data_IF_842934275529
#
_entry.id   IF_842934275529
#
_cell.length_a   1.000
_cell.length_b   1.000
_cell.length_c   1.000
_cell.angle_alpha   90.00
_cell.angle_beta   90.00
_cell.angle_gamma   90.00
#
_symmetry.space_group_name_H-M   'P 1'
#
loop_
_entity.id
_entity.type
_entity.pdbx_description
1 polymer ?
#
# COMPACT_ATOMS: atom_id res chain seq x y z
N UNK A 1 24.10 78.49 -12.29
CA UNK A 1 23.21 78.00 -13.73
C UNK A 1 24.01 77.11 -14.73
N UNK A 2 23.49 75.81 -14.85
CA UNK A 2 22.65 75.09 -14.78
C UNK A 2 22.36 73.42 -14.21
N UNK A 3 21.12 73.86 -14.36
CA UNK A 3 20.66 72.08 -13.26
C UNK A 3 20.81 70.64 -14.71
N UNK A 4 21.18 69.83 -14.07
CA UNK A 4 20.46 68.65 -15.03
C UNK A 4 20.33 67.76 -13.69
N UNK A 5 18.84 67.21 -13.58
CA UNK A 5 18.48 66.04 -12.82
C UNK A 5 18.76 64.51 -12.17
N UNK A 6 18.68 64.73 -11.02
CA UNK A 6 18.72 63.11 -10.72
C UNK A 6 17.19 62.60 -10.86
N UNK A 7 17.51 61.33 -12.02
CA UNK A 7 16.74 60.29 -12.24
C UNK A 7 16.35 59.17 -11.35
N UNK A 8 15.34 59.62 -11.19
CA UNK A 8 15.02 58.29 -10.09
C UNK A 8 15.31 56.48 -10.43
N UNK A 9 15.86 56.34 -9.48
CA UNK A 9 16.07 54.69 -10.39
C UNK A 9 14.73 54.53 -9.16
N UNK A 10 13.72 53.61 -9.91
CA UNK A 10 12.88 53.31 -8.95
C UNK A 10 13.46 51.61 -9.14
N UNK A 11 13.89 50.85 -7.68
CA UNK A 11 13.99 49.81 -7.38
C UNK A 11 12.69 48.65 -7.71
N UNK A 12 12.75 48.09 -8.56
CA UNK A 12 11.43 47.07 -8.62
C UNK A 12 12.53 45.81 -8.12
N UNK A 13 11.50 45.54 -6.71
CA UNK A 13 11.88 44.39 -6.27
C UNK A 13 11.07 43.36 -7.01
N UNK A 14 11.04 42.37 -8.13
CA UNK A 14 10.74 41.53 -8.45
C UNK A 14 10.84 40.37 -7.24
N UNK A 15 9.46 40.28 -6.96
CA UNK A 15 9.22 38.89 -6.10
C UNK A 15 9.03 37.97 -6.72
N UNK A 16 10.09 37.32 -7.56
CA UNK A 16 9.16 35.95 -8.20
C UNK A 16 9.19 35.09 -6.82
N UNK A 17 7.71 35.12 -6.85
CA UNK A 17 6.63 34.05 -6.71
C UNK A 17 6.85 33.01 -7.63
N UNK A 18 8.00 32.03 -7.74
CA UNK A 18 7.37 30.74 -8.32
C UNK A 18 6.15 30.71 -8.37
N UNK A 19 5.03 30.88 -9.23
CA UNK A 19 3.28 30.32 -9.38
C UNK A 19 3.71 29.44 -9.84
N UNK A 20 4.21 28.07 -8.93
CA UNK A 20 3.60 26.89 -8.72
C UNK A 20 2.29 26.83 -8.66
N UNK A 21 1.57 26.17 -9.71
CA UNK A 21 0.07 26.38 -10.43
C UNK A 21 -0.79 25.95 -8.58
N UNK A 22 -1.67 26.52 -8.82
CA UNK A 22 -2.40 26.54 -7.44
C UNK A 22 -2.89 25.06 -7.27
N UNK A 23 -3.42 24.29 -8.57
CA UNK A 23 -3.85 22.81 -8.36
C UNK A 23 -2.51 22.07 -7.96
N UNK A 24 -1.43 22.12 -8.28
CA UNK A 24 -0.32 21.47 -7.86
C UNK A 24 -0.23 21.48 -6.08
N UNK A 25 -0.06 22.68 -5.95
CA UNK A 25 -0.43 23.17 -4.29
C UNK A 25 -1.49 22.39 -3.33
N UNK A 26 -2.46 22.37 -4.26
CA UNK A 26 -3.52 21.86 -3.07
C UNK A 26 -3.87 20.37 -3.30
N UNK A 27 -3.12 19.28 -4.71
CA UNK A 27 -2.92 18.21 -4.59
C UNK A 27 -1.76 17.90 -3.70
N UNK A 28 -0.24 18.30 -3.27
CA UNK A 28 0.54 17.95 -2.18
C UNK A 28 -0.30 18.40 -0.76
N UNK A 29 -0.84 19.45 -0.51
CA UNK A 29 -1.31 19.62 0.76
C UNK A 29 -2.74 18.67 0.95
N UNK A 30 -3.47 17.85 -0.15
CA UNK A 30 -4.07 16.66 0.63
C UNK A 30 -4.04 15.38 0.67
N UNK A 31 -2.06 15.10 0.30
CA UNK A 31 -1.99 13.61 0.18
C UNK A 31 -1.03 13.20 1.40
N UNK A 32 -1.45 12.76 2.60
CA UNK A 32 -1.75 11.84 3.30
C UNK A 32 0.09 11.42 2.85
N UNK A 33 0.91 11.25 4.39
CA UNK A 33 2.21 11.50 3.57
C UNK A 33 2.98 12.22 3.18
N UNK A 34 2.86 13.45 2.87
CA UNK A 34 3.33 14.73 2.32
C UNK A 34 3.70 15.36 3.91
N UNK A 35 4.46 16.63 3.40
CA UNK A 35 4.90 17.13 4.85
C UNK A 35 4.08 18.08 5.30
N UNK A 36 3.08 18.43 4.31
CA UNK A 36 1.58 19.12 4.99
C UNK A 36 0.60 18.84 5.51
N UNK A 37 0.85 17.44 4.79
CA UNK A 37 -0.48 15.88 5.63
C UNK A 37 0.33 14.83 6.03
N UNK A 38 1.35 14.99 7.05
CA UNK A 38 1.71 13.96 7.46
C UNK A 38 1.00 12.90 8.23
N UNK A 39 1.64 11.45 8.08
CA UNK A 39 0.62 10.08 8.41
C UNK A 39 0.82 10.03 10.01
N UNK A 40 0.16 10.30 10.77
CA UNK A 40 -0.06 9.48 11.85
C UNK A 40 0.32 8.00 12.18
N UNK A 41 1.10 7.51 12.57
CA UNK A 41 1.71 6.10 12.08
C UNK A 41 0.91 5.32 13.89
N UNK A 42 1.01 6.42 14.86
CA UNK A 42 0.13 5.33 16.14
C UNK A 42 0.23 6.68 17.28
N UNK A 43 -0.06 6.35 18.19
CA UNK A 43 -0.29 7.09 19.63
C UNK A 43 0.87 7.61 20.15
N UNK A 44 1.80 6.46 19.79
CA UNK A 44 3.26 6.96 20.43
C UNK A 44 4.48 6.55 19.33
N UNK A 45 4.09 6.71 17.78
CA UNK A 45 4.98 6.60 16.92
C UNK A 45 5.18 8.43 16.48
N UNK A 46 6.27 9.04 16.19
CA UNK A 46 6.24 9.76 15.31
C UNK A 46 5.72 9.64 13.69
N UNK A 47 5.22 10.98 13.84
CA UNK A 47 3.94 11.51 12.78
C UNK A 47 5.46 11.19 11.13
N UNK A 48 4.83 10.72 10.10
CA UNK A 48 5.90 10.29 8.99
C UNK A 48 5.28 10.87 8.12
N UNK A 49 6.64 11.79 7.09
CA UNK A 49 6.12 11.95 5.93
C UNK A 49 6.87 11.23 4.78
N UNK A 50 6.75 11.00 3.50
CA UNK A 50 7.86 10.30 2.37
C UNK A 50 8.03 11.22 1.59
N UNK A 51 9.25 10.98 0.88
CA UNK A 51 9.30 11.30 -0.52
C UNK A 51 9.88 10.11 -1.71
N UNK A 52 9.27 9.77 -3.00
CA UNK A 52 9.38 8.81 -3.43
C UNK A 52 10.31 9.39 -4.41
N UNK A 53 11.38 8.51 -4.96
CA UNK A 53 12.42 8.84 -5.68
C UNK A 53 12.49 7.34 -6.23
N UNK A 54 13.31 7.50 -7.53
CA UNK A 54 13.59 6.83 -8.16
C UNK A 54 13.45 4.92 -7.72
N UNK A 55 15.05 5.13 -6.96
CA UNK A 55 15.43 3.78 -6.45
C UNK A 55 15.22 3.98 -5.01
N UNK A 56 14.42 4.69 -4.10
CA UNK A 56 13.73 4.58 -2.66
C UNK A 56 12.57 5.46 -2.65
N UNK A 57 11.86 4.91 -1.48
CA UNK A 57 10.81 5.76 -0.66
C UNK A 57 11.82 6.16 0.70
N UNK A 58 12.25 7.16 0.82
CA UNK A 58 12.83 8.35 1.50
C UNK A 58 11.71 8.83 2.75
N UNK A 59 11.46 8.19 4.08
CA UNK A 59 10.52 8.03 4.93
C UNK A 59 11.49 9.16 6.29
N UNK A 60 10.61 10.08 6.30
CA UNK A 60 11.34 11.02 7.04
C UNK A 60 10.04 11.47 8.62
N UNK A 61 10.76 12.17 10.02
CA UNK A 61 9.97 12.01 11.24
C UNK A 61 9.42 13.54 10.54
N UNK A 62 7.76 14.11 10.98
CA UNK A 62 7.25 14.91 10.94
C UNK A 62 7.46 15.74 11.82
N UNK A 63 7.85 17.60 11.71
CA UNK A 63 8.22 18.65 12.19
C UNK A 63 9.94 19.25 12.16
N UNK A 64 9.92 20.05 13.01
CA UNK A 64 10.98 21.47 12.52
C UNK A 64 12.04 20.94 12.24
N UNK A 65 12.40 19.75 12.54
CA UNK A 65 13.89 19.26 12.67
C UNK A 65 13.54 17.88 11.47
N UNK A 66 12.63 17.59 10.81
CA UNK A 66 12.55 16.75 9.58
C UNK A 66 13.76 15.84 9.50
N UNK A 67 13.82 14.85 10.25
CA UNK A 67 14.84 13.79 9.85
C UNK A 67 14.76 12.57 9.38
N UNK A 68 15.44 12.17 8.42
CA UNK A 68 15.30 10.56 7.51
C UNK A 68 15.65 9.67 8.99
N UNK A 69 14.35 8.65 8.90
CA UNK A 69 13.78 7.70 9.18
C UNK A 69 14.77 6.54 8.95
N UNK A 70 13.89 6.52 8.27
CA UNK A 70 14.70 5.11 7.18
C UNK A 70 14.55 5.43 5.21
N UNK A 71 15.37 4.58 4.74
CA UNK A 71 14.90 4.50 3.17
C UNK A 71 14.41 2.88 3.33
N UNK A 72 13.41 2.58 2.29
CA UNK A 72 12.71 1.73 1.99
C UNK A 72 13.00 1.36 0.26
N UNK A 73 13.73 0.46 0.04
CA UNK A 73 14.27 -0.20 -1.80
C UNK A 73 12.67 0.08 -2.17
N UNK A 74 12.89 0.74 -3.63
CA UNK A 74 11.97 0.76 -4.36
C UNK A 74 12.06 1.47 -5.77
N UNK A 75 11.83 0.70 -7.01
CA UNK A 75 12.14 1.00 -8.15
C UNK A 75 10.62 1.87 -9.05
N UNK A 76 10.56 2.92 -8.91
CA UNK A 76 10.31 3.80 -9.58
C UNK A 76 9.34 3.60 -11.06
N UNK A 77 10.43 3.16 -12.01
CA UNK A 77 10.30 2.80 -13.29
C UNK A 77 9.59 1.54 -13.15
N UNK A 78 9.65 0.85 -12.76
CA UNK A 78 8.48 -0.69 -13.23
C UNK A 78 6.94 -0.27 -13.22
N UNK A 79 6.19 0.71 -12.28
CA UNK A 79 4.66 1.43 -12.84
C UNK A 79 4.92 2.71 -12.84
N UNK A 80 3.47 3.30 -13.83
CA UNK A 80 3.64 4.44 -14.23
C UNK A 80 2.21 4.32 -12.96
N UNK A 81 2.72 5.11 -12.16
CA UNK A 81 1.83 5.71 -10.89
C UNK A 81 1.81 6.52 -10.32
N UNK A 82 0.67 7.30 -9.54
CA UNK A 82 0.48 8.62 -9.09
C UNK A 82 1.19 7.83 -7.47
N UNK A 83 1.85 9.10 -6.31
CA UNK A 83 2.52 8.64 -5.53
C UNK A 83 1.31 7.97 -4.52
N UNK A 84 0.00 8.54 -4.67
CA UNK A 84 -0.72 8.15 -3.73
C UNK A 84 -1.21 6.86 -3.86
N UNK A 85 -1.09 5.88 -4.87
CA UNK A 85 -1.43 4.72 -5.34
C UNK A 85 -0.26 4.12 -5.38
N UNK A 86 0.89 4.14 -5.21
CA UNK A 86 2.34 3.94 -4.41
C UNK A 86 2.59 3.39 -3.32
N UNK A 87 1.90 4.17 -2.37
CA UNK A 87 2.14 4.03 -1.41
C UNK A 87 0.60 4.62 -0.56
N UNK A 88 0.39 3.24 0.17
CA UNK A 88 -1.01 2.95 0.74
C UNK A 88 -1.17 2.94 2.48
N UNK A 89 -1.01 3.93 3.37
CA UNK A 89 -1.47 3.81 4.91
C UNK A 89 -2.50 3.17 4.87
N UNK A 90 -1.99 1.76 5.84
CA UNK A 90 -3.37 0.98 6.43
C UNK A 90 -2.64 -0.05 7.34
N UNK A 91 -4.07 0.02 8.54
CA UNK A 91 -3.48 -0.69 9.68
C UNK A 91 -3.23 -2.32 9.09
N UNK A 92 -2.26 -3.55 8.59
CA UNK A 92 -2.73 -4.66 8.08
C UNK A 92 -2.49 -5.27 9.02
N UNK A 93 -1.96 -5.45 10.26
CA UNK A 93 -1.76 -6.52 11.13
C UNK A 93 -2.99 -6.01 12.56
N UNK A 94 -3.55 -4.77 12.16
CA UNK A 94 -4.78 -4.70 13.39
C UNK A 94 -4.33 -4.35 14.89
N UNK A 95 -2.95 -3.70 15.05
CA UNK A 95 -2.68 -3.57 16.31
C UNK A 95 -3.49 -1.69 16.40
N UNK A 96 -3.26 -1.13 16.02
CA UNK A 96 -3.49 0.31 16.00
C UNK A 96 -2.43 1.22 15.45
N UNK A 97 -1.58 0.63 14.59
CA UNK A 97 -0.42 1.63 14.29
C UNK A 97 -0.98 1.15 12.83
N UNK A 98 -0.69 2.39 12.03
CA UNK A 98 -0.65 2.65 10.64
C UNK A 98 0.49 2.00 9.90
N UNK A 99 0.22 0.99 9.21
CA UNK A 99 1.66 0.27 8.22
C UNK A 99 1.79 0.93 6.81
N UNK A 100 2.75 0.25 6.15
CA UNK A 100 2.87 1.16 4.31
C UNK A 100 2.65 -0.14 3.58
N UNK A 101 1.71 -0.51 3.36
CA UNK A 101 1.20 -0.74 1.80
C UNK A 101 2.20 -0.56 0.31
N UNK A 102 3.13 -1.08 0.14
CA UNK A 102 4.09 -0.81 -1.22
C UNK A 102 3.41 -1.22 -2.65
N UNK A 103 3.09 -0.61 -3.88
CA UNK A 103 2.90 -1.47 -4.80
C UNK A 103 4.14 -2.08 -5.31
N UNK A 104 3.73 -3.28 -5.37
CA UNK A 104 4.74 -4.30 -5.75
C UNK A 104 5.20 -4.21 -7.36
N UNK A 105 3.95 -4.88 -7.60
CA UNK A 105 3.64 -5.46 -8.76
C UNK A 105 2.01 -5.51 -9.22
N UNK A 106 1.62 -5.35 -10.72
CA UNK A 106 0.31 -5.11 -11.36
C UNK A 106 0.25 -5.90 -12.33
N UNK A 107 -0.42 -7.36 -12.77
CA UNK A 107 -0.69 -8.03 -13.47
C UNK A 107 -2.38 -7.36 -13.81
N UNK A 108 -2.46 -8.02 -14.79
CA UNK A 108 -4.25 -7.63 -15.48
C UNK A 108 -5.25 -8.40 -14.41
N UNK A 109 -4.94 -9.10 -13.43
CA UNK A 109 -5.73 -9.99 -12.52
C UNK A 109 -5.03 -10.07 -11.55
N UNK A 110 -4.21 -9.80 -10.80
CA UNK A 110 -3.35 -9.97 -9.74
C UNK A 110 -2.52 -8.41 -9.00
N UNK A 111 -2.82 -8.36 -8.08
CA UNK A 111 -1.71 -7.15 -7.94
C UNK A 111 -1.42 -7.17 -6.54
N UNK A 112 0.57 -6.75 -6.42
CA UNK A 112 0.87 -7.56 -5.43
C UNK A 112 1.52 -5.93 -4.68
N UNK A 113 1.99 -6.53 -3.15
CA UNK A 113 2.06 -4.99 -2.34
C UNK A 113 3.44 -5.34 -1.47
N UNK A 114 4.36 -4.87 -1.56
CA UNK A 114 5.10 -5.14 -0.24
C UNK A 114 4.95 -4.47 0.66
N UNK A 115 4.44 -5.21 1.94
CA UNK A 115 3.86 -5.07 2.99
C UNK A 115 5.10 -4.55 4.27
N UNK A 116 5.05 -3.12 4.42
CA UNK A 116 5.99 -2.88 5.58
C UNK A 116 5.52 -2.59 6.90
N UNK A 117 5.42 -3.33 8.04
CA UNK A 117 4.68 -3.20 8.95
C UNK A 117 5.58 -2.15 10.23
N UNK A 118 5.08 -1.59 11.28
CA UNK A 118 5.46 -0.53 11.93
C UNK A 118 6.03 -1.55 12.90
N UNK A 119 7.36 -1.95 13.48
CA UNK A 119 7.59 -1.91 14.59
C UNK A 119 7.72 -0.73 15.41
N UNK A 120 7.43 -0.94 16.98
CA UNK A 120 7.24 -0.34 17.64
C UNK A 120 8.56 -0.06 18.58
N UNK A 121 9.05 -1.67 18.67
CA UNK A 121 10.75 -1.37 19.46
C UNK A 121 11.53 -0.60 18.69
N UNK A 122 11.76 -0.60 17.39
CA UNK A 122 12.59 -0.04 16.64
C UNK A 122 12.25 1.10 15.87
N UNK A 123 10.91 1.64 16.23
CA UNK A 123 10.26 2.55 15.91
C UNK A 123 10.60 3.15 13.83
N UNK A 124 10.79 1.71 13.32
CA UNK A 124 10.32 1.70 12.00
C UNK A 124 10.15 0.75 11.20
N UNK A 125 9.49 0.90 9.92
CA UNK A 125 8.66 -0.17 9.10
C UNK A 125 9.65 -1.42 8.94
N UNK A 126 9.08 -2.20 9.01
CA UNK A 126 9.77 -4.19 8.91
C UNK A 126 8.70 -4.58 7.43
N UNK A 127 9.48 -5.06 6.40
CA UNK A 127 8.99 -6.13 5.47
C UNK A 127 8.03 -7.41 5.97
N UNK A 128 7.43 -7.21 5.84
CA UNK A 128 6.76 -8.71 6.40
C UNK A 128 6.44 -9.31 4.95
N UNK A 129 7.08 -10.39 4.76
CA UNK A 129 7.25 -12.07 3.22
C UNK A 129 5.91 -11.87 3.10
N UNK A 130 5.31 -12.77 4.33
CA UNK A 130 4.09 -13.55 4.11
C UNK A 130 2.79 -12.98 4.13
N UNK A 131 3.25 -11.66 4.57
CA UNK A 131 1.91 -10.44 3.98
C UNK A 131 2.08 -10.18 2.30
N UNK A 132 3.40 -10.18 1.93
CA UNK A 132 3.54 -9.20 0.77
C UNK A 132 2.97 -10.60 -0.13
N UNK A 133 3.45 -11.77 -0.10
CA UNK A 133 3.28 -13.09 -1.37
C UNK A 133 1.54 -12.94 -1.26
N UNK A 134 0.17 -12.08 -0.50
CA UNK A 134 -0.77 -12.32 -0.73
C UNK A 134 -0.72 -11.45 -2.20
N UNK A 135 -1.62 -12.45 -2.86
CA UNK A 135 -1.97 -11.76 -4.37
C UNK A 135 -3.41 -10.82 -3.66
N UNK A 136 -3.61 -9.63 -4.06
CA UNK A 136 -4.78 -8.60 -4.28
C UNK A 136 -5.22 -8.67 -2.96
N UNK A 137 -4.63 -8.42 -1.82
CA UNK A 137 -5.09 -8.40 -0.55
C UNK A 137 -5.92 -7.25 0.10
N UNK A 138 -6.85 -7.48 1.13
CA UNK A 138 -7.78 -6.50 1.51
C UNK A 138 -8.03 -6.85 2.97
N UNK A 139 -7.87 -6.13 4.06
CA UNK A 139 -7.85 -5.99 5.11
C UNK A 139 -8.90 -5.13 5.99
N UNK A 140 -10.02 -5.70 6.82
CA UNK A 140 -10.56 -5.86 7.12
C UNK A 140 -10.81 -5.38 9.09
N UNK A 141 -10.63 -4.18 9.30
CA UNK A 141 -10.22 -3.98 10.65
C UNK A 141 -11.90 -4.23 11.21
N UNK A 142 -12.94 -4.28 10.94
CA UNK A 142 -14.43 -4.85 11.87
C UNK A 142 -14.09 -5.68 12.07
N UNK A 143 -13.64 -6.61 11.00
CA UNK A 143 -13.32 -8.42 11.43
C UNK A 143 -12.29 -9.14 12.00
N UNK A 144 -11.17 -7.99 11.74
CA UNK A 144 -9.56 -8.21 11.74
C UNK A 144 -9.53 -9.55 10.90
N UNK A 145 -9.85 -9.12 9.77
CA UNK A 145 -9.33 -10.56 9.32
C UNK A 145 -8.88 -9.73 7.55
N UNK A 146 -7.86 -10.51 7.24
CA UNK A 146 -7.11 -10.49 5.49
C UNK A 146 -7.69 -11.39 4.56
N UNK A 147 -8.68 -10.72 3.60
CA UNK A 147 -9.02 -11.60 2.57
C UNK A 147 -7.93 -11.17 1.41
N UNK A 148 -7.71 -12.57 0.50
CA UNK A 148 -6.63 -12.29 -0.83
C UNK A 148 -7.24 -12.91 -1.60
N UNK A 149 -7.36 -12.89 -2.85
CA UNK A 149 -7.73 -13.62 -4.31
C UNK A 149 -6.65 -13.56 -5.05
N UNK A 150 -6.30 -14.91 -5.52
CA UNK A 150 -5.58 -14.64 -6.77
C UNK A 150 -5.69 -15.44 -7.91
N UNK A 151 -5.84 -15.09 -8.88
CA UNK A 151 -6.38 -15.57 -10.34
C UNK A 151 -4.51 -16.23 -10.97
N UNK A 152 -5.07 -17.55 -11.54
CA UNK A 152 -3.76 -18.16 -11.81
C UNK A 152 -4.15 -18.71 -13.12
N UNK A 153 -5.22 -18.96 -13.72
CA UNK A 153 -5.65 -19.10 -14.92
C UNK A 153 -6.96 -18.67 -15.02
N UNK A 154 -7.56 -18.66 -16.61
CA UNK A 154 -9.09 -18.34 -17.31
C UNK A 154 -9.93 -19.30 -15.84
N UNK A 155 -9.40 -20.04 -15.52
CA UNK A 155 -10.65 -21.57 -14.93
C UNK A 155 -10.13 -21.60 -13.56
N UNK A 156 -9.07 -21.60 -12.89
CA UNK A 156 -8.35 -21.60 -11.70
C UNK A 156 -8.33 -20.19 -11.25
N UNK A 157 -8.79 -20.53 -9.48
CA UNK A 157 -8.06 -19.44 -8.86
C UNK A 157 -8.15 -19.40 -7.07
N UNK A 158 -7.51 -19.04 -6.86
CA UNK A 158 -7.67 -19.24 -5.04
C UNK A 158 -7.90 -18.21 -4.14
N UNK A 159 -8.96 -18.75 -3.28
CA UNK A 159 -9.24 -17.43 -2.50
C UNK A 159 -9.09 -17.72 -1.12
N UNK A 160 -9.00 -17.19 -0.13
CA UNK A 160 -8.49 -17.22 1.27
C UNK A 160 -8.62 -16.04 1.86
N UNK A 161 -9.37 -16.06 3.40
CA UNK A 161 -9.11 -14.83 4.27
C UNK A 161 -8.41 -15.87 5.45
N UNK A 162 -7.50 -15.08 6.31
CA UNK A 162 -6.73 -15.17 6.95
C UNK A 162 -7.33 -14.63 8.50
N UNK A 163 -6.30 -14.62 9.55
CA UNK A 163 -6.40 -13.81 11.29
C UNK A 163 -4.83 -13.73 10.88
N UNK A 164 -4.45 -12.49 11.51
CA UNK A 164 -3.30 -12.34 11.77
C UNK A 164 -3.16 -12.45 12.87
N UNK A 165 -1.99 -13.23 13.57
CA UNK A 165 -1.84 -13.51 15.15
C UNK A 165 -0.70 -13.96 15.05
N UNK A 166 0.10 -13.39 16.28
CA UNK A 166 1.31 -13.60 16.68
C UNK A 166 2.64 -13.13 15.47
N UNK A 167 2.22 -12.42 14.60
CA UNK A 167 2.98 -12.18 13.96
C UNK A 167 3.00 -13.32 12.79
N UNK A 168 1.96 -14.06 12.60
CA UNK A 168 1.62 -15.06 11.12
C UNK A 168 0.33 -14.73 10.69
N UNK A 169 0.45 -15.23 9.19
CA UNK A 169 -1.02 -15.65 9.34
C UNK A 169 -1.42 -17.07 9.25
N UNK A 170 -2.81 -16.94 9.52
CA UNK A 170 -3.44 -18.34 9.98
C UNK A 170 -4.39 -17.99 8.86
N UNK A 171 -4.46 -19.32 8.02
CA UNK A 171 -5.57 -19.26 7.11
C UNK A 171 -7.15 -19.53 8.02
N UNK A 172 -8.27 -19.45 7.68
CA UNK A 172 -9.46 -19.68 8.00
C UNK A 172 -9.85 -20.63 6.76
N UNK A 173 -10.35 -19.88 6.14
CA UNK A 173 -10.95 -20.58 4.58
C UNK A 173 -10.35 -20.26 3.71
N UNK A 174 -10.93 -21.29 3.15
CA UNK A 174 -9.88 -21.38 1.81
C UNK A 174 -11.06 -22.22 0.55
N UNK A 175 -11.10 -21.09 -0.19
CA UNK A 175 -11.89 -21.37 -1.55
C UNK A 175 -10.73 -21.86 -3.02
N UNK A 176 -10.33 -23.25 -3.61
CA UNK A 176 -9.89 -23.28 -4.41
C UNK A 176 -10.98 -23.24 -5.84
N UNK A 177 -11.15 -23.11 -6.86
CA UNK A 177 -11.53 -23.66 -8.21
C UNK A 177 -10.41 -23.82 -8.85
N UNK A 178 -10.84 -24.94 -9.38
CA UNK A 178 -9.74 -25.43 -10.68
C UNK A 178 -10.81 -26.02 -11.84
N UNK A 179 -10.25 -26.45 -12.88
CA UNK A 179 -10.75 -27.28 -13.89
C UNK A 179 -10.60 -28.37 -13.44
N UNK A 180 -11.18 -29.27 -14.15
CA UNK A 180 -11.57 -30.84 -14.04
C UNK A 180 -11.56 -31.15 -15.85
N UNK A 181 -10.20 -31.66 -16.26
CA UNK A 181 -10.63 -32.20 -17.47
C UNK A 181 -10.86 -32.80 -18.28
N UNK A 182 -11.18 -34.62 -16.96
CA UNK A 182 -11.49 -35.19 -16.82
C UNK A 182 -13.66 -35.20 -17.14
N UNK A 183 -14.06 -34.03 -16.90
CA UNK A 183 -15.40 -33.70 -16.73
C UNK A 183 -15.97 -32.93 -17.45
N UNK A 184 -14.77 -32.46 -17.75
CA UNK A 184 -14.66 -30.84 -18.53
C UNK A 184 -15.64 -29.95 -17.56
N UNK A 185 -14.99 -29.74 -16.42
CA UNK A 185 -16.03 -29.03 -15.52
C UNK A 185 -15.36 -28.15 -14.48
N UNK A 186 -15.03 -26.53 -13.79
CA UNK A 186 -15.08 -26.42 -12.85
C UNK A 186 -15.20 -26.88 -11.61
N UNK A 187 -14.44 -27.23 -10.92
CA UNK A 187 -14.68 -27.77 -9.66
C UNK A 187 -14.32 -26.63 -8.37
N UNK A 188 -15.09 -26.18 -7.54
CA UNK A 188 -14.77 -25.39 -6.34
C UNK A 188 -15.00 -26.37 -5.29
N UNK A 189 -13.47 -26.05 -4.29
CA UNK A 189 -13.54 -26.48 -3.13
C UNK A 189 -13.34 -25.58 -2.35
N UNK A 190 -14.34 -26.02 -0.71
CA UNK A 190 -14.20 -24.87 0.06
C UNK A 190 -13.56 -26.03 1.31
N UNK A 191 -12.60 -25.19 2.00
CA UNK A 191 -12.09 -25.99 3.15
C UNK A 191 -12.40 -24.69 4.33
N UNK A 192 -12.61 -25.50 5.59
CA UNK A 192 -11.99 -25.07 6.42
C UNK A 192 -10.69 -25.07 7.26
N UNK A 193 -9.97 -24.10 7.78
CA UNK A 193 -8.45 -24.69 8.35
C UNK A 193 -8.57 -24.70 10.17
N UNK A 194 -8.20 -25.47 10.71
CA UNK A 194 -7.99 -25.44 12.11
C UNK A 194 -7.00 -24.84 12.68
N UNK A 195 -6.38 -24.76 13.90
CA UNK A 195 -5.76 -24.19 14.73
C UNK A 195 -3.94 -24.60 14.56
N UNK A 196 -4.15 -25.99 13.93
CA UNK A 196 -2.73 -26.17 13.65
C UNK A 196 -2.41 -26.49 11.77
N UNK A 197 -3.76 -26.00 10.98
CA UNK A 197 -3.30 -25.31 9.92
C UNK A 197 -3.80 -26.41 8.87
N UNK A 198 -4.52 -27.76 9.61
CA UNK A 198 -4.94 -28.25 8.51
C UNK A 198 -6.01 -28.49 7.77
N UNK A 199 -5.86 -28.66 6.30
CA UNK A 199 -7.76 -28.16 5.66
C UNK A 199 -8.65 -29.45 6.00
N UNK A 200 -9.94 -29.19 6.23
CA UNK A 200 -11.22 -30.22 6.13
C UNK A 200 -11.80 -29.30 4.55
N UNK A 201 -11.79 -30.30 4.14
CA UNK A 201 -13.01 -29.93 3.19
C UNK A 201 -14.20 -29.74 3.13
N UNK A 202 -15.15 -28.58 3.61
CA UNK A 202 -16.20 -28.46 4.22
C UNK A 202 -17.43 -28.53 2.64
N UNK A 203 -16.97 -28.29 1.72
CA UNK A 203 -17.84 -28.34 0.42
C UNK A 203 -17.09 -28.81 -0.90
N UNK A 204 -17.89 -29.52 -1.51
CA UNK A 204 -17.18 -29.49 -2.79
C UNK A 204 -18.53 -29.38 -3.98
N UNK A 205 -18.15 -28.09 -4.97
CA UNK A 205 -19.54 -28.32 -5.78
C UNK A 205 -18.91 -28.75 -7.68
N UNK A 206 -19.72 -28.64 -8.41
CA UNK A 206 -19.50 -28.12 -10.03
C UNK A 206 -19.84 -27.06 -10.21
N UNK A 207 -19.17 -26.24 -10.37
CA UNK A 207 -19.22 -25.12 -10.86
C UNK A 207 -19.75 -24.70 -13.06
N UNK A 208 -20.79 -24.97 -12.78
CA UNK A 208 -21.58 -24.74 -14.66
C UNK A 208 -20.62 -23.17 -14.99
N UNK A 209 -20.00 -23.10 -16.05
CA UNK A 209 -19.30 -22.18 -16.78
C UNK A 209 -20.98 -21.36 -17.30
N UNK A 210 -21.62 -20.20 -16.89
CA UNK A 210 -22.36 -19.73 -17.39
C UNK A 210 -21.71 -19.11 -18.82
N UNK A 211 -22.28 -20.06 -19.92
CA UNK A 211 -21.89 -19.27 -21.52
C UNK A 211 -22.69 -17.81 -21.45
N UNK A 212 -21.74 -17.10 -21.59
CA UNK A 212 -21.61 -15.74 -21.92
C UNK A 212 -21.30 -16.02 -23.71
#
# INVERSE_FOLDING_TARGET
MKRLGKMLLALAVSAIFASQPLALACEESNRIGSDTAPLAVGKDAPNVSWTIEPDNISVYTAGSSRKLLQQIPYDTDFLPLNDSDRVIPEDMNFDGYTDLKIMASRGHANVYYACWLWDKARQKFVLHEELSQLASPRFDPGTKTIFSFNHISATDSVEATYMFQNGKLRPLNILERAYDRAGNVIIARQYSVDAQGNRQLTRKQVVLQDQE
#
